data_IF_882408148933
#
_entry.id   IF_882408148933
#
_cell.length_a   1.000
_cell.length_b   1.000
_cell.length_c   1.000
_cell.angle_alpha   90.00
_cell.angle_beta   90.00
_cell.angle_gamma   90.00
#
_symmetry.space_group_name_H-M   'P 1'
#
loop_
_entity.id
_entity.type
_entity.pdbx_description
1 polymer ?
#
# COMPACT_ATOMS: atom_id res chain seq x y z
N UNK A 1 -8.69 2.74 22.73
CA UNK A 1 -8.85 3.81 22.82
C UNK A 1 -10.19 4.43 21.55
N UNK A 2 -11.35 4.40 23.16
CA UNK A 2 -12.59 4.51 22.19
C UNK A 2 -13.31 5.13 21.21
N UNK A 3 -14.28 5.33 20.42
CA UNK A 3 -14.86 5.49 19.35
C UNK A 3 -16.34 5.35 20.02
N UNK A 4 -17.23 5.15 20.81
CA UNK A 4 -18.46 4.90 21.37
C UNK A 4 -19.50 5.83 20.61
N UNK A 5 -19.47 4.89 19.08
CA UNK A 5 -20.74 5.74 18.34
C UNK A 5 -21.84 5.61 19.34
N UNK A 6 -22.91 6.29 20.16
CA UNK A 6 -24.57 5.81 20.52
C UNK A 6 -25.19 5.61 19.52
N UNK A 7 -25.74 4.66 19.26
CA UNK A 7 -27.00 4.07 18.66
C UNK A 7 -27.71 3.18 19.44
N UNK A 8 -29.18 3.58 19.81
CA UNK A 8 -30.07 3.09 21.06
C UNK A 8 -30.75 1.53 19.98
N UNK A 9 -30.70 0.19 21.01
CA UNK A 9 -31.81 -0.58 20.95
C UNK A 9 -31.32 -2.05 21.17
N UNK A 10 -31.70 -2.38 22.46
CA UNK A 10 -31.88 -3.67 23.09
C UNK A 10 -30.35 -4.56 22.94
N UNK A 11 -29.55 -4.59 22.97
CA UNK A 11 -28.43 -5.26 23.40
C UNK A 11 -27.34 -5.01 24.15
N UNK A 12 -27.02 -4.66 25.09
CA UNK A 12 -25.78 -4.68 25.71
C UNK A 12 -25.54 -6.06 26.05
N UNK A 13 -25.18 -6.71 24.75
CA UNK A 13 -24.09 -7.57 25.09
C UNK A 13 -22.45 -6.86 24.97
N UNK A 14 -22.10 -7.44 26.39
CA UNK A 14 -21.22 -7.19 26.72
C UNK A 14 -20.26 -7.27 25.76
N UNK A 15 -19.90 -5.38 25.77
CA UNK A 15 -19.21 -5.02 24.33
C UNK A 15 -17.45 -5.60 25.75
N UNK A 16 -16.66 -5.87 24.97
CA UNK A 16 -15.25 -6.53 25.16
C UNK A 16 -14.73 -5.14 25.80
N UNK A 17 -14.55 -5.41 27.19
CA UNK A 17 -13.41 -4.09 27.77
C UNK A 17 -12.00 -4.53 27.29
N UNK A 18 -11.40 -3.89 26.58
CA UNK A 18 -9.75 -4.25 26.33
C UNK A 18 -9.63 -3.19 27.47
N UNK A 19 -8.31 -3.32 28.52
CA UNK A 19 -7.74 -2.98 29.26
C UNK A 19 -6.09 -2.33 28.52
N UNK A 20 -6.01 -3.19 27.61
CA UNK A 20 -4.50 -3.35 27.29
C UNK A 20 -4.31 -3.84 25.91
N UNK A 21 -3.51 -3.98 25.02
CA UNK A 21 -2.79 -4.48 23.75
C UNK A 21 -3.32 -5.87 23.93
N UNK A 22 -2.68 -6.75 25.34
CA UNK A 22 -2.67 -8.01 25.39
C UNK A 22 -4.35 -8.68 25.17
N UNK A 23 -5.18 -8.02 25.51
CA UNK A 23 -6.76 -8.00 25.31
C UNK A 23 -7.07 -7.75 24.15
N UNK A 24 -6.27 -6.90 23.16
CA UNK A 24 -7.04 -6.54 21.81
C UNK A 24 -6.21 -7.85 20.99
N UNK A 25 -4.94 -8.00 21.41
CA UNK A 25 -3.92 -9.34 20.91
C UNK A 25 -4.88 -10.74 20.58
N UNK A 26 -5.23 -10.87 22.34
CA UNK A 26 -6.18 -12.15 22.55
C UNK A 26 -7.64 -12.22 22.11
N UNK A 27 -8.59 -11.44 21.91
CA UNK A 27 -9.37 -11.34 20.71
C UNK A 27 -9.37 -12.00 19.98
N UNK A 28 -10.50 -12.77 19.70
CA UNK A 28 -11.26 -13.06 18.50
C UNK A 28 -11.32 -12.40 17.02
N UNK A 29 -11.13 -11.20 17.52
CA UNK A 29 -11.68 -9.99 16.54
C UNK A 29 -10.06 -9.63 15.61
N UNK A 30 -8.72 -10.04 16.56
CA UNK A 30 -7.49 -9.93 15.88
C UNK A 30 -7.48 -10.85 14.66
N UNK A 31 -8.15 -11.69 14.79
CA UNK A 31 -8.00 -12.48 13.91
C UNK A 31 -8.98 -12.54 12.32
N UNK A 32 -8.64 -12.72 11.15
CA UNK A 32 -9.24 -12.32 10.03
C UNK A 32 -10.14 -13.98 9.55
N UNK A 33 -11.43 -13.43 10.13
CA UNK A 33 -12.45 -14.61 9.87
C UNK A 33 -13.10 -14.20 8.14
N UNK A 34 -12.54 -15.28 7.68
CA UNK A 34 -12.82 -15.25 6.31
C UNK A 34 -14.39 -16.11 6.10
N UNK A 35 -15.01 -15.53 5.33
CA UNK A 35 -16.69 -16.19 5.35
C UNK A 35 -15.93 -17.51 4.73
N UNK A 36 -17.30 -18.70 5.08
CA UNK A 36 -17.22 -20.53 5.14
C UNK A 36 -16.52 -20.82 3.48
N UNK A 37 -16.90 -19.91 2.41
CA UNK A 37 -16.54 -20.53 1.24
C UNK A 37 -15.55 -20.23 1.00
N UNK A 38 -14.78 -19.17 1.87
CA UNK A 38 -13.22 -19.06 1.08
C UNK A 38 -12.04 -20.41 1.40
N UNK A 39 -11.53 -20.97 0.39
CA UNK A 39 -10.57 -21.73 0.98
C UNK A 39 -9.45 -21.18 1.02
N UNK A 40 -8.62 -21.52 1.67
CA UNK A 40 -6.82 -21.43 2.07
C UNK A 40 -6.04 -21.87 1.06
N UNK A 41 -5.02 -21.68 0.55
CA UNK A 41 -3.88 -22.17 -0.41
C UNK A 41 -2.68 -22.07 -0.12
N UNK A 42 -1.70 -22.51 -0.05
CA UNK A 42 -0.40 -22.33 -0.05
C UNK A 42 0.21 -21.29 -0.73
N UNK A 43 1.21 -20.68 0.24
CA UNK A 43 1.75 -19.52 0.35
C UNK A 43 2.68 -19.81 -1.61
N UNK A 44 2.97 -19.30 -2.72
CA UNK A 44 3.27 -19.06 -4.04
C UNK A 44 2.32 -19.67 -5.06
N UNK A 45 0.86 -20.51 -4.06
CA UNK A 45 0.54 -21.08 -4.97
C UNK A 45 -0.99 -20.28 -5.00
N UNK A 46 -1.15 -19.78 -6.11
CA UNK A 46 -2.36 -18.64 -6.34
C UNK A 46 -3.26 -19.99 -7.37
N UNK A 47 -4.50 -19.20 -7.55
CA UNK A 47 -5.37 -19.78 -8.36
C UNK A 47 -5.44 -19.51 -10.11
N UNK A 48 -4.23 -18.57 -10.39
CA UNK A 48 -3.33 -18.66 -11.32
C UNK A 48 -1.50 -19.45 -11.73
N UNK A 49 -1.64 -20.01 -12.51
CA UNK A 49 -0.33 -20.38 -12.55
C UNK A 49 0.95 -19.78 -12.62
N UNK A 50 2.29 -19.79 -11.98
CA UNK A 50 3.19 -19.17 -12.29
C UNK A 50 4.20 -20.05 -12.58
N UNK A 51 4.88 -19.39 -14.07
CA UNK A 51 5.90 -19.94 -13.99
C UNK A 51 7.18 -19.24 -13.81
N UNK A 52 7.65 -19.82 -12.55
CA UNK A 52 8.74 -19.09 -11.66
C UNK A 52 9.98 -18.73 -12.71
N UNK A 53 10.34 -19.50 -13.65
CA UNK A 53 11.24 -19.86 -14.35
C UNK A 53 11.28 -18.41 -15.40
N UNK A 54 10.20 -18.33 -15.98
CA UNK A 54 10.13 -17.22 -16.75
C UNK A 54 10.29 -15.84 -15.72
N UNK A 55 9.75 -15.90 -14.85
CA UNK A 55 9.93 -14.50 -14.14
C UNK A 55 11.67 -14.08 -13.93
N UNK A 56 11.89 -12.99 -14.11
CA UNK A 56 13.04 -12.35 -13.52
C UNK A 56 13.01 -11.45 -12.64
N UNK A 57 13.83 -11.04 -11.74
CA UNK A 57 13.92 -9.31 -11.16
C UNK A 57 14.06 -8.33 -12.20
N UNK A 58 12.77 -7.45 -12.09
CA UNK A 58 12.35 -6.25 -13.15
C UNK A 58 12.84 -5.22 -12.12
N UNK A 59 13.63 -4.40 -13.36
CA UNK A 59 13.89 -2.80 -12.94
C UNK A 59 13.19 -1.92 -13.11
N UNK A 60 12.64 -1.83 -11.90
CA UNK A 60 11.81 -0.36 -11.47
C UNK A 60 12.02 0.76 -12.14
N UNK A 61 12.70 1.25 -13.03
CA UNK A 61 12.88 2.45 -13.65
C UNK A 61 12.40 2.23 -15.08
N UNK A 62 12.41 0.45 -15.64
CA UNK A 62 11.64 0.56 -16.93
C UNK A 62 10.07 0.09 -16.81
N UNK A 63 9.47 1.05 -16.69
CA UNK A 63 7.70 0.44 -15.76
C UNK A 63 7.11 1.74 -17.00
N UNK A 64 5.94 1.29 -17.66
CA UNK A 64 5.29 2.54 -18.61
C UNK A 64 5.04 3.66 -18.27
N UNK A 65 4.89 3.25 -17.00
CA UNK A 65 4.47 4.79 -16.33
C UNK A 65 5.45 6.13 -16.42
N UNK A 66 6.77 5.37 -16.79
CA UNK A 66 7.79 6.34 -16.66
C UNK A 66 8.19 7.41 -18.39
N UNK A 67 8.49 8.35 -18.50
CA UNK A 67 7.76 9.30 -19.67
C UNK A 67 9.39 9.01 -20.64
N UNK A 68 10.33 8.84 -19.98
CA UNK A 68 11.24 8.34 -20.73
C UNK A 68 11.39 6.93 -21.47
N UNK A 69 11.08 5.95 -21.09
CA UNK A 69 10.25 4.71 -21.10
C UNK A 69 9.61 4.99 -22.44
N UNK A 70 8.03 5.59 -22.26
CA UNK A 70 7.20 5.65 -23.20
C UNK A 70 7.56 6.20 -24.20
N UNK A 71 8.59 7.04 -24.40
CA UNK A 71 9.61 8.10 -25.42
C UNK A 71 10.08 6.93 -26.22
N UNK A 72 10.61 6.44 -25.42
CA UNK A 72 11.89 5.21 -26.11
C UNK A 72 10.89 3.79 -26.80
N UNK A 73 9.75 3.85 -26.39
CA UNK A 73 8.94 2.90 -27.16
C UNK A 73 7.94 3.43 -28.21
N UNK A 74 7.29 4.51 -28.06
CA UNK A 74 6.59 5.11 -28.75
C UNK A 74 6.46 6.79 -29.83
N UNK A 75 7.79 7.10 -29.13
CA UNK A 75 8.39 8.19 -29.57
C UNK A 75 7.78 9.58 -28.88
N UNK A 76 8.55 10.65 -28.76
CA UNK A 76 8.34 11.57 -28.06
C UNK A 76 6.26 12.07 -28.33
N UNK A 77 6.41 12.49 -30.02
CA UNK A 77 5.22 13.10 -30.59
C UNK A 77 4.00 12.03 -30.27
N UNK A 78 4.77 11.12 -30.40
CA UNK A 78 2.72 10.34 -29.54
C UNK A 78 2.69 10.32 -28.10
N UNK A 79 3.59 10.60 -27.53
CA UNK A 79 3.56 10.77 -25.92
C UNK A 79 3.07 12.41 -25.98
N UNK A 80 3.28 13.39 -26.41
CA UNK A 80 2.75 14.74 -26.66
C UNK A 80 1.35 14.97 -26.76
N UNK A 81 1.11 13.77 -28.23
CA UNK A 81 -0.24 13.92 -28.63
C UNK A 81 -1.48 13.10 -28.00
N UNK A 82 -1.45 12.26 -26.94
CA UNK A 82 -1.57 11.46 -25.82
C UNK A 82 -1.89 12.29 -24.66
N UNK A 83 -0.84 12.72 -23.69
CA UNK A 83 -1.17 13.92 -22.76
C UNK A 83 -1.89 15.07 -23.27
N UNK A 84 -1.85 16.11 -24.55
CA UNK A 84 -2.73 16.73 -24.91
C UNK A 84 -4.23 16.48 -26.01
N UNK A 85 -4.48 15.03 -25.87
CA UNK A 85 -5.80 14.64 -25.93
C UNK A 85 -6.23 14.34 -24.51
N UNK A 86 -6.12 13.60 -23.21
CA UNK A 86 -5.96 13.73 -21.95
C UNK A 86 -6.26 14.85 -21.58
N UNK A 87 -5.39 15.98 -21.61
CA UNK A 87 -5.62 17.50 -20.95
C UNK A 87 -7.22 18.16 -21.55
N UNK A 88 -7.17 18.02 -22.64
CA UNK A 88 -8.24 18.41 -23.72
C UNK A 88 -9.68 17.45 -23.34
N UNK A 89 -9.66 16.18 -23.09
CA UNK A 89 -10.80 15.64 -22.43
C UNK A 89 -11.18 16.33 -21.18
N UNK A 90 -10.15 16.08 -20.16
CA UNK A 90 -10.43 16.97 -18.96
C UNK A 90 -11.16 18.50 -18.61
N UNK A 91 -10.13 19.31 -19.66
CA UNK A 91 -10.93 20.28 -19.48
C UNK A 91 -12.19 20.75 -20.62
N UNK A 92 -12.69 19.93 -21.61
CA UNK A 92 -14.22 19.85 -21.99
C UNK A 92 -15.09 19.06 -21.04
N UNK A 93 -14.25 18.66 -20.08
CA UNK A 93 -15.16 17.99 -19.39
C UNK A 93 -15.67 18.84 -17.91
N UNK A 94 -15.00 19.63 -17.56
CA UNK A 94 -14.83 20.46 -16.60
C UNK A 94 -15.96 21.82 -17.79
N UNK A 95 -15.60 22.38 -18.49
CA UNK A 95 -16.62 23.01 -19.31
C UNK A 95 -17.71 22.87 -19.39
N UNK A 96 -18.37 21.34 -19.66
CA UNK A 96 -19.84 20.76 -20.08
C UNK A 96 -19.89 20.04 -18.97
N UNK A 97 -19.75 20.54 -17.59
CA UNK A 97 -20.32 19.69 -16.17
C UNK A 97 -20.29 18.12 -16.38
N UNK A 98 -19.49 18.04 -17.52
CA UNK A 98 -19.69 15.86 -17.27
C UNK A 98 -20.25 15.78 -15.74
N UNK A 99 -20.28 14.52 -16.02
CA UNK A 99 -20.88 13.89 -14.78
C UNK A 99 -19.29 12.67 -14.54
N UNK A 100 -18.37 13.17 -13.11
CA UNK A 100 -17.38 12.98 -12.95
C UNK A 100 -15.98 13.59 -13.47
N UNK A 101 -16.04 14.50 -13.82
CA UNK A 101 -14.90 16.11 -14.35
C UNK A 101 -16.45 16.95 -13.92
N UNK A 102 -16.67 17.29 -12.93
CA UNK A 102 -17.17 18.46 -11.84
C UNK A 102 -15.95 19.39 -11.77
N UNK A 103 -15.56 20.51 -11.17
CA UNK A 103 -15.42 21.16 -10.73
C UNK A 103 -15.13 20.30 -9.16
N UNK A 104 -16.38 19.95 -8.02
CA UNK A 104 -15.95 19.50 -6.97
C UNK A 104 -15.71 17.47 -7.11
N UNK A 105 -15.56 17.19 -8.29
CA UNK A 105 -14.90 16.25 -7.94
C UNK A 105 -13.52 15.73 -8.55
N UNK A 106 -12.68 16.80 -9.19
CA UNK A 106 -11.80 17.25 -9.71
C UNK A 106 -10.68 17.47 -8.16
N UNK A 107 -11.47 18.41 -7.39
CA UNK A 107 -11.25 19.02 -6.39
C UNK A 107 -10.60 17.95 -5.15
N UNK A 108 -11.88 17.15 -5.15
CA UNK A 108 -11.72 15.56 -4.40
C UNK A 108 -10.68 15.14 -4.89
N UNK A 109 -10.20 14.77 -5.77
CA UNK A 109 -9.77 14.17 -6.61
C UNK A 109 -7.68 14.72 -5.92
N UNK A 110 -7.97 15.98 -6.69
CA UNK A 110 -6.67 16.90 -6.27
C UNK A 110 -6.61 16.53 -4.63
N UNK A 111 -6.90 17.04 -4.10
CA UNK A 111 -7.13 16.64 -2.37
C UNK A 111 -6.58 15.49 -1.82
N UNK A 112 -6.69 14.28 -2.77
CA UNK A 112 -6.77 13.18 -2.82
C UNK A 112 -5.02 12.67 -2.88
N UNK A 113 -4.81 13.87 -4.79
CA UNK A 113 -3.42 13.45 -5.26
C UNK A 113 -2.69 14.34 -4.31
N UNK A 114 -2.68 15.31 -3.80
CA UNK A 114 -1.77 16.35 -2.28
C UNK A 114 -1.09 15.41 -1.38
N UNK A 115 -1.83 14.44 -1.32
CA UNK A 115 -1.16 13.17 -0.51
C UNK A 115 -0.72 12.26 -1.43
N UNK A 116 -0.51 11.52 -2.62
CA UNK A 116 0.32 11.20 -3.14
C UNK A 116 1.07 11.11 -2.92
N UNK A 117 2.26 11.81 -2.86
CA UNK A 117 4.08 12.18 -2.17
C UNK A 117 3.85 11.38 -1.14
N UNK A 118 2.95 11.60 0.28
CA UNK A 118 3.40 10.95 1.46
C UNK A 118 3.07 8.99 0.79
N UNK A 119 2.05 8.56 -0.29
CA UNK A 119 1.95 7.16 -0.29
C UNK A 119 2.78 6.34 -0.94
N UNK A 120 3.73 7.36 -2.23
CA UNK A 120 4.62 7.16 -2.99
C UNK A 120 5.91 7.50 -2.71
N UNK A 121 6.26 7.70 -1.19
CA UNK A 121 7.81 7.56 -0.61
C UNK A 121 8.61 8.95 -1.14
N UNK A 122 7.61 9.86 -1.75
CA UNK A 122 8.35 11.02 -2.25
C UNK A 122 8.50 12.18 -1.27
N UNK A 123 8.33 11.86 0.06
CA UNK A 123 8.40 12.90 1.55
C UNK A 123 9.84 12.39 1.60
N UNK A 124 10.46 13.13 2.30
CA UNK A 124 12.21 12.76 2.95
C UNK A 124 11.93 11.91 3.78
N UNK A 125 10.86 11.93 4.71
CA UNK A 125 10.88 10.95 6.25
C UNK A 125 10.43 9.64 5.55
N UNK A 126 9.82 9.34 4.24
CA UNK A 126 9.80 8.06 3.76
C UNK A 126 10.81 7.54 3.50
N UNK A 127 12.16 6.97 4.33
CA UNK A 127 13.06 6.41 4.28
C UNK A 127 13.00 5.04 4.49
N UNK A 128 14.02 3.84 3.57
CA UNK A 128 13.96 2.64 4.38
C UNK A 128 13.84 2.30 5.63
N UNK A 129 14.75 3.24 6.48
CA UNK A 129 14.48 3.33 8.05
C UNK A 129 13.89 4.14 9.22
N UNK A 130 12.89 4.89 7.87
CA UNK A 130 11.64 5.75 8.80
C UNK A 130 11.96 6.59 9.33
N UNK A 131 10.81 6.89 10.45
CA UNK A 131 11.32 8.06 11.22
C UNK A 131 12.08 7.38 12.16
N UNK A 132 12.72 7.63 12.92
CA UNK A 132 13.75 7.04 14.80
C UNK A 132 12.76 7.79 15.39
N UNK A 133 12.47 6.45 16.15
CA UNK A 133 12.03 6.50 17.54
C UNK A 133 13.03 5.93 18.62
N UNK A 134 12.66 6.27 19.95
CA UNK A 134 13.54 5.67 20.93
C UNK A 134 13.06 3.84 20.43
N UNK A 135 14.34 3.41 20.87
CA UNK A 135 14.27 1.76 21.06
C UNK A 135 14.29 1.22 22.43
N UNK A 136 13.19 -0.17 22.41
CA UNK A 136 13.60 -0.53 23.38
C UNK A 136 14.74 -0.27 24.44
N UNK A 137 16.00 -0.80 24.06
CA UNK A 137 17.22 -0.80 24.80
C UNK A 137 17.28 0.68 25.03
N UNK A 138 17.22 1.77 24.10
CA UNK A 138 17.23 3.01 25.12
C UNK A 138 16.44 3.52 25.87
N UNK A 139 15.27 2.81 26.19
CA UNK A 139 14.37 2.96 27.36
C UNK A 139 14.90 2.13 28.55
N UNK A 140 15.63 1.36 28.27
CA UNK A 140 16.39 0.47 29.35
C UNK A 140 15.34 -0.83 29.55
N UNK A 141 14.67 -0.93 28.50
CA UNK A 141 13.66 -2.33 28.33
C UNK A 141 13.87 -3.19 27.50
N UNK A 142 13.78 -4.51 27.65
CA UNK A 142 13.60 -5.62 26.90
C UNK A 142 12.99 -5.49 25.56
N UNK A 143 13.32 -5.86 24.31
CA UNK A 143 12.13 -6.03 23.44
C UNK A 143 11.64 -6.84 23.99
N UNK A 144 10.00 -6.44 23.34
CA UNK A 144 9.07 -7.43 22.95
C UNK A 144 9.37 -8.70 22.81
N UNK A 145 8.87 -9.78 22.82
CA UNK A 145 9.25 -11.67 22.07
C UNK A 145 7.73 -12.15 22.55
N UNK A 146 6.93 -12.09 21.45
CA UNK A 146 5.65 -13.38 21.52
C UNK A 146 6.45 -14.41 20.64
N UNK A 147 5.44 -15.57 20.75
CA UNK A 147 5.06 -16.46 19.50
C UNK A 147 5.46 -15.75 18.13
N UNK A 148 5.43 -16.44 16.96
CA UNK A 148 5.05 -15.76 15.44
C UNK A 148 3.34 -15.40 15.71
N UNK A 149 2.65 -16.19 16.28
CA UNK A 149 1.38 -15.96 16.21
C UNK A 149 0.76 -14.53 17.22
N UNK A 150 1.36 -14.61 17.90
CA UNK A 150 1.20 -13.67 18.82
C UNK A 150 1.43 -12.03 18.14
N UNK A 151 3.12 -12.43 17.70
CA UNK A 151 3.26 -10.93 16.97
C UNK A 151 2.58 -10.76 15.76
N UNK A 152 2.16 -11.72 14.78
CA UNK A 152 1.19 -11.21 13.73
C UNK A 152 0.06 -10.79 14.01
N UNK A 153 -0.54 -11.28 15.37
CA UNK A 153 -2.09 -10.40 15.74
C UNK A 153 -1.86 -8.79 16.01
N UNK A 154 -0.30 -9.00 17.21
CA UNK A 154 0.08 -7.60 17.88
C UNK A 154 -0.32 -7.06 16.12
N UNK A 155 0.77 -7.10 15.13
CA UNK A 155 0.97 -6.18 14.18
C UNK A 155 -0.04 -6.17 13.30
N UNK A 156 -1.05 -6.86 13.24
CA UNK A 156 -2.16 -7.08 12.42
C UNK A 156 -3.27 -5.81 13.42
N UNK A 157 -3.12 -6.15 14.14
CA UNK A 157 -4.20 -4.68 15.60
C UNK A 157 -3.39 -3.61 14.84
N UNK A 158 -2.41 -3.63 15.28
CA UNK A 158 -1.62 -2.10 15.01
C UNK A 158 -1.94 -1.32 13.35
N UNK A 159 -1.92 -2.34 12.55
CA UNK A 159 -2.22 -1.63 11.22
C UNK A 159 -3.62 -1.87 10.57
N UNK A 160 -4.35 -2.83 11.22
CA UNK A 160 -5.64 -2.43 11.25
C UNK A 160 -5.94 -0.87 12.01
N UNK A 161 -6.18 -0.64 13.22
CA UNK A 161 -5.82 0.52 13.93
C UNK A 161 -5.00 1.55 13.13
N UNK A 162 -4.69 2.06 12.15
CA UNK A 162 -3.85 2.65 11.60
C UNK A 162 -4.14 2.93 9.86
N UNK A 163 -5.30 1.90 9.77
CA UNK A 163 -6.73 2.05 8.72
C UNK A 163 -6.38 1.55 7.14
N UNK A 164 -5.23 0.08 7.51
CA UNK A 164 -5.36 -0.77 7.19
C UNK A 164 -6.28 -1.74 6.42
N UNK A 165 -7.28 -1.75 5.48
CA UNK A 165 -8.12 -2.85 5.62
C UNK A 165 -7.87 -3.99 5.18
N UNK A 166 -7.01 -4.98 5.00
CA UNK A 166 -6.26 -6.03 5.14
C UNK A 166 -4.59 -6.26 5.13
N UNK A 167 -4.23 -7.21 6.24
CA UNK A 167 -2.88 -7.75 6.55
C UNK A 167 -2.45 -8.80 6.19
N UNK A 168 -1.70 -9.31 5.67
CA UNK A 168 -1.51 -10.84 5.23
C UNK A 168 0.05 -10.76 5.34
N UNK A 169 0.73 -11.91 6.01
CA UNK A 169 2.20 -12.32 6.12
C UNK A 169 2.71 -13.16 5.33
N UNK A 170 4.15 -13.33 5.00
CA UNK A 170 4.57 -14.62 3.86
C UNK A 170 6.24 -13.90 4.02
N UNK A 171 6.91 -15.38 4.10
CA UNK A 171 7.90 -15.24 4.55
C UNK A 171 8.90 -14.66 3.55
N UNK A 172 10.27 -13.47 3.25
CA UNK A 172 10.66 -13.53 2.27
C UNK A 172 11.76 -14.31 1.91
N UNK A 173 11.47 -14.74 1.57
CA UNK A 173 12.25 -16.12 0.32
C UNK A 173 13.66 -16.08 -0.39
N UNK A 174 14.15 -16.67 -0.59
CA UNK A 174 15.13 -16.31 -1.74
C UNK A 174 14.76 -16.45 -2.83
N UNK A 175 13.39 -16.90 -3.32
CA UNK A 175 13.18 -16.53 -4.48
C UNK A 175 12.13 -15.72 -4.74
N UNK A 176 11.79 -14.61 -3.35
CA UNK A 176 11.74 -13.40 -3.69
C UNK A 176 12.12 -12.72 -4.07
N UNK A 177 13.85 -12.33 -3.10
CA UNK A 177 14.53 -11.86 -3.39
C UNK A 177 14.95 -11.84 -4.87
N UNK A 178 14.88 -12.89 -5.95
CA UNK A 178 15.22 -13.25 -7.08
C UNK A 178 14.35 -12.62 -7.78
N UNK A 179 13.05 -12.82 -7.40
CA UNK A 179 11.82 -12.66 -8.81
C UNK A 179 11.02 -11.66 -8.49
N UNK A 180 10.52 -11.23 -7.13
CA UNK A 180 9.76 -10.69 -7.03
C UNK A 180 10.24 -8.87 -6.31
N UNK A 181 11.19 -8.69 -5.53
CA UNK A 181 11.66 -7.42 -6.03
C UNK A 181 12.42 -6.96 -6.84
N UNK A 182 12.07 -6.11 -6.67
CA UNK A 182 13.12 -5.23 -8.16
C UNK A 182 14.68 -4.84 -7.90
N UNK A 183 15.05 -4.72 -8.71
CA UNK A 183 16.51 -4.54 -8.70
C UNK A 183 16.98 -3.05 -8.31
N UNK A 184 15.83 -2.44 -9.26
CA UNK A 184 15.97 -0.67 -8.89
C UNK A 184 14.26 -0.17 -8.26
N UNK A 185 14.65 0.85 -7.00
CA UNK A 185 12.96 1.31 -7.01
C UNK A 185 12.68 2.39 -7.84
N UNK A 186 11.58 2.44 -8.11
CA UNK A 186 10.73 3.34 -9.31
C UNK A 186 11.82 5.03 -8.84
N UNK A 187 11.61 4.75 -7.56
CA UNK A 187 12.37 6.61 -6.91
C UNK A 187 12.98 7.37 -8.06
N UNK A 188 13.07 8.69 -8.06
CA UNK A 188 14.15 9.13 -8.97
C UNK A 188 14.36 9.30 -10.05
N UNK A 189 13.86 8.03 -10.42
CA UNK A 189 14.68 7.65 -12.33
C UNK A 189 14.00 8.83 -13.32
N UNK A 190 13.22 9.89 -12.44
CA UNK A 190 12.70 10.72 -13.26
C UNK A 190 13.89 12.16 -13.25
N UNK A 191 15.12 11.92 -12.39
CA UNK A 191 16.08 13.17 -12.45
C UNK A 191 17.32 11.79 -12.62
N UNK A 192 17.62 10.91 -12.31
CA UNK A 192 18.80 9.93 -12.37
C UNK A 192 19.14 9.52 -13.87
N UNK A 193 17.77 9.28 -14.68
CA UNK A 193 18.11 8.74 -15.53
C UNK A 193 18.18 9.89 -17.07
N UNK A 194 19.21 10.67 -16.73
CA UNK A 194 19.23 11.69 -18.15
C UNK A 194 20.57 11.75 -18.72
N UNK A 195 21.09 10.55 -18.94
CA UNK A 195 22.07 10.15 -19.41
C UNK A 195 22.20 8.66 -20.17
N UNK A 196 22.33 8.51 -21.36
CA UNK A 196 23.23 7.64 -21.98
C UNK A 196 22.68 6.43 -21.88
N UNK A 197 21.91 6.12 -23.26
CA UNK A 197 21.51 4.71 -24.20
C UNK A 197 23.05 4.30 -24.40
#
# INVERSE_FOLDING_TARGET
LGLTGAGLGTAAAATPVFQDLDDVTASPSAEWKRPWWVKNREIDDPTTEIDWDMMYRSDGRMVGQVRSVQIKYLGEEEVNRRNAVGAKFTADGLKNDTPGLKVRDQALAAGVMSMLPMAMGMIPSISFMGPATATPEARGVAKYQGTPAENSRMLRSALIFYGAAQVGYGEVTQRYKDKLFRTFDKGNAATAYQGAW
#
